data_IF_820171865943
#
_entry.id   IF_820171865943
#
_cell.length_a   1.000
_cell.length_b   1.000
_cell.length_c   1.000
_cell.angle_alpha   90.00
_cell.angle_beta   90.00
_cell.angle_gamma   90.00
#
_symmetry.space_group_name_H-M   'P 1'
#
loop_
_entity.id
_entity.type
_entity.pdbx_description
1 polymer ?
#
# COMPACT_ATOMS: atom_id res chain seq x y z
N UNK A 1 -12.54 15.81 7.27
CA UNK A 1 -11.20 15.11 7.65
C UNK A 1 -11.75 13.59 8.82
N UNK A 2 -13.02 13.93 9.27
CA UNK A 2 -13.34 12.73 9.60
C UNK A 2 -13.48 11.70 9.28
N UNK A 3 -13.90 11.67 7.38
CA UNK A 3 -14.03 10.79 6.44
C UNK A 3 -12.86 10.07 6.29
N UNK A 4 -11.00 10.44 6.12
CA UNK A 4 -10.47 9.41 5.78
C UNK A 4 -9.99 8.12 7.07
N UNK A 5 -10.05 8.69 8.26
CA UNK A 5 -9.66 8.02 8.89
C UNK A 5 -11.14 7.08 9.09
N UNK A 6 -12.12 7.26 9.04
CA UNK A 6 -13.43 6.27 8.73
C UNK A 6 -13.22 5.41 7.62
N UNK A 7 -12.73 5.89 6.58
CA UNK A 7 -12.69 4.80 4.97
C UNK A 7 -11.57 3.85 5.51
N UNK A 8 -10.04 4.41 6.43
CA UNK A 8 -9.21 3.18 7.10
C UNK A 8 -9.41 2.27 7.78
N UNK A 9 -10.46 2.32 8.68
CA UNK A 9 -11.17 1.61 9.94
C UNK A 9 -12.15 1.03 9.26
N UNK A 10 -12.31 1.50 8.09
CA UNK A 10 -13.77 0.25 7.80
C UNK A 10 -12.89 -0.87 6.78
N UNK A 11 -11.75 -1.01 6.29
CA UNK A 11 -11.14 -1.83 6.22
C UNK A 11 -10.21 -3.45 7.28
N UNK A 12 -10.27 -2.80 8.72
CA UNK A 12 -10.21 -3.63 9.76
C UNK A 12 -11.33 -4.42 9.81
N UNK A 13 -11.50 -5.57 8.95
CA UNK A 13 -12.90 -6.21 9.12
C UNK A 13 -12.79 -7.55 9.68
N UNK A 14 -11.30 -7.71 10.59
CA UNK A 14 -11.34 -9.13 12.00
C UNK A 14 -11.29 -8.55 13.25
N UNK A 15 -11.47 -7.14 13.28
CA UNK A 15 -11.41 -6.22 15.02
C UNK A 15 -10.34 -6.55 15.20
N UNK A 16 -10.28 -6.22 16.92
CA UNK A 16 -9.52 -5.03 17.43
C UNK A 16 -9.33 -4.04 17.09
N UNK A 17 -7.81 -3.36 17.19
CA UNK A 17 -7.48 -2.04 16.75
C UNK A 17 -6.53 -2.01 15.55
N UNK A 18 -7.10 -1.03 14.56
CA UNK A 18 -6.02 -1.08 12.97
C UNK A 18 -4.68 -0.69 13.76
N UNK A 19 -3.99 -1.77 13.03
CA UNK A 19 -2.59 -1.71 13.28
C UNK A 19 -1.77 -0.67 12.10
N UNK A 20 -1.02 -0.18 13.18
CA UNK A 20 -0.19 0.73 12.57
C UNK A 20 0.96 0.30 11.76
N UNK A 21 1.72 2.15 10.95
CA UNK A 21 3.01 1.13 10.10
C UNK A 21 4.41 0.96 11.68
N UNK A 22 4.03 1.32 12.53
CA UNK A 22 5.08 0.74 13.52
C UNK A 22 5.10 -0.08 14.45
N UNK A 23 3.79 -1.08 14.34
CA UNK A 23 3.39 -2.27 14.83
C UNK A 23 3.98 -3.33 13.92
N UNK A 24 4.14 -2.71 12.49
CA UNK A 24 4.24 -3.38 11.54
C UNK A 24 5.95 -3.63 11.54
N UNK A 25 6.36 -2.30 11.84
CA UNK A 25 7.78 -2.47 12.15
C UNK A 25 8.43 -3.66 13.38
N UNK A 26 7.64 -3.77 14.53
CA UNK A 26 7.52 -4.15 16.18
C UNK A 26 7.51 -5.93 15.54
N UNK A 27 6.95 -5.83 14.47
CA UNK A 27 6.31 -7.29 14.00
C UNK A 27 7.55 -8.00 13.51
N UNK A 28 8.83 -6.94 12.70
CA UNK A 28 9.09 -7.54 11.72
C UNK A 28 8.80 -7.80 10.72
N UNK A 29 7.41 -7.34 10.10
CA UNK A 29 6.58 -7.43 8.88
C UNK A 29 7.37 -7.01 7.52
N UNK A 30 8.19 -5.65 8.10
CA UNK A 30 8.64 -4.55 7.11
C UNK A 30 10.06 -3.98 7.96
N UNK A 31 11.10 -3.67 7.95
CA UNK A 31 12.39 -3.01 8.70
C UNK A 31 12.20 -1.77 8.33
N UNK A 32 12.86 -0.49 9.39
CA UNK A 32 12.59 0.79 9.37
C UNK A 32 12.42 1.42 7.85
N UNK A 33 13.66 0.74 6.99
CA UNK A 33 14.37 1.42 6.04
C UNK A 33 12.76 1.13 4.99
N UNK A 34 12.59 -0.13 4.73
CA UNK A 34 11.48 -0.06 3.58
C UNK A 34 9.94 0.19 4.04
N UNK A 35 9.67 0.59 5.06
CA UNK A 35 8.63 1.19 6.19
C UNK A 35 8.90 2.55 5.67
N UNK A 36 10.13 3.31 6.14
CA UNK A 36 10.05 4.71 5.42
C UNK A 36 10.42 5.07 3.87
N UNK A 37 10.80 4.38 3.09
CA UNK A 37 10.28 3.87 2.09
C UNK A 37 9.13 4.26 1.25
N UNK A 38 8.52 3.03 1.82
CA UNK A 38 7.10 3.56 1.66
C UNK A 38 6.26 4.16 2.14
N UNK A 39 6.68 4.83 2.97
CA UNK A 39 5.63 6.05 3.72
C UNK A 39 6.52 7.18 3.00
N UNK A 40 7.21 7.57 2.18
CA UNK A 40 7.85 8.48 1.96
C UNK A 40 7.15 8.90 0.87
N UNK A 41 7.15 7.58 0.13
CA UNK A 41 6.35 7.70 -1.28
C UNK A 41 4.76 7.96 -1.32
N UNK A 42 4.55 7.39 -0.26
CA UNK A 42 3.07 6.93 -0.49
C UNK A 42 2.90 8.83 0.29
N UNK A 43 3.32 9.38 0.94
CA UNK A 43 3.30 11.27 1.51
C UNK A 43 3.67 11.85 0.04
N UNK A 44 4.42 11.27 -0.76
CA UNK A 44 4.92 11.94 -2.14
C UNK A 44 3.09 12.00 -3.09
N UNK A 45 2.29 11.34 -2.88
CA UNK A 45 0.94 10.50 -3.33
C UNK A 45 1.41 9.60 -4.05
N UNK A 46 2.35 8.32 -3.94
CA UNK A 46 2.32 7.34 -5.00
C UNK A 46 1.04 6.17 -4.58
N UNK A 47 0.68 5.97 -6.29
CA UNK A 47 0.18 4.86 -6.20
C UNK A 47 0.46 3.61 -5.66
N UNK A 48 -0.26 2.80 -5.53
CA UNK A 48 0.32 1.36 -4.06
C UNK A 48 -0.66 0.14 -4.64
N UNK A 49 -0.09 -0.87 -4.75
CA UNK A 49 -0.58 -1.84 -4.20
C UNK A 49 -0.10 -3.24 -3.16
N UNK A 50 -0.49 -3.42 -2.49
CA UNK A 50 -0.18 -4.67 -1.50
C UNK A 50 -0.65 -6.08 -1.78
N UNK A 51 0.19 -6.91 -2.13
CA UNK A 51 0.12 -8.33 -3.09
C UNK A 51 0.37 -9.18 -2.42
N UNK A 52 -0.60 -10.59 -2.02
CA UNK A 52 -0.27 -11.95 -2.07
C UNK A 52 -1.27 -12.97 -2.54
N UNK A 53 -0.89 -14.23 -3.05
CA UNK A 53 -1.81 -14.89 -3.17
C UNK A 53 -2.77 -15.71 -2.03
N UNK A 54 -1.99 -16.06 -0.72
CA UNK A 54 -2.94 -16.38 0.36
C UNK A 54 -3.55 -15.08 1.28
N UNK A 55 -5.27 -15.60 1.26
CA UNK A 55 -5.81 -14.87 1.96
C UNK A 55 -4.75 -14.41 3.61
N UNK A 56 -5.40 -14.29 4.33
CA UNK A 56 -5.00 -13.50 5.86
C UNK A 56 -3.32 -13.59 5.90
N UNK A 57 -2.75 -13.09 4.50
CA UNK A 57 -1.09 -12.52 4.49
C UNK A 57 -1.01 -11.34 4.73
N UNK A 58 -2.14 -10.88 5.21
CA UNK A 58 -1.64 -9.15 6.08
C UNK A 58 -1.91 -8.05 4.87
N UNK A 59 -2.35 -8.20 3.53
CA UNK A 59 -2.07 -6.78 2.50
C UNK A 59 -3.30 -6.22 2.92
N UNK A 60 -4.45 -6.11 3.14
CA UNK A 60 -5.39 -5.10 3.60
C UNK A 60 -4.67 -4.73 4.57
N UNK A 61 -3.99 -5.06 6.03
CA UNK A 61 -3.42 -4.05 7.32
C UNK A 61 -2.26 -3.65 6.58
N UNK A 62 -1.37 -3.65 5.67
CA UNK A 62 -0.22 -3.03 5.48
C UNK A 62 -0.73 -1.89 4.41
N UNK A 63 -1.84 -1.91 3.43
CA UNK A 63 -2.12 -1.30 3.22
C UNK A 63 -3.12 0.17 3.80
N UNK A 64 -3.78 -0.13 4.74
CA UNK A 64 -4.69 0.62 5.76
C UNK A 64 -3.45 1.38 6.73
N UNK A 65 -2.32 0.53 7.08
CA UNK A 65 -1.14 1.34 7.91
C UNK A 65 -0.80 2.04 6.83
N UNK A 66 -0.43 1.98 5.51
CA UNK A 66 0.21 3.03 4.38
C UNK A 66 -0.64 4.07 4.45
N UNK A 67 -2.17 4.06 4.13
CA UNK A 67 -2.82 5.43 3.63
C UNK A 67 -2.85 6.09 4.87
N UNK A 68 -2.17 5.96 6.38
CA UNK A 68 -2.42 7.22 7.58
C UNK A 68 -1.63 8.07 6.54
N UNK A 69 -0.23 7.73 5.53
CA UNK A 69 0.69 8.61 5.36
C UNK A 69 0.34 9.62 3.95
N UNK A 70 -0.90 9.50 3.29
CA UNK A 70 -1.55 10.11 1.99
C UNK A 70 -1.38 11.47 2.73
N UNK A 71 -0.96 12.44 1.83
CA UNK A 71 -0.87 13.67 1.36
C UNK A 71 -1.83 14.75 1.96
N UNK A 72 -1.19 15.84 3.19
CA UNK A 72 -2.91 16.68 3.52
C UNK A 72 -3.45 17.16 2.56
N UNK A 73 -4.79 17.47 2.90
CA UNK A 73 -6.30 17.51 1.43
C UNK A 73 -6.23 16.34 0.71
N UNK A 74 -5.41 15.56 0.93
CA UNK A 74 -6.01 14.05 -0.08
C UNK A 74 -6.94 13.44 0.37
N UNK A 75 -8.18 13.41 -0.44
CA UNK A 75 -9.18 12.44 0.52
C UNK A 75 -9.03 11.08 -0.34
N UNK A 76 -9.53 10.16 1.03
CA UNK A 76 -9.63 8.86 0.39
C UNK A 76 -11.26 8.62 -0.19
N UNK A 77 -11.26 7.91 -1.37
CA UNK A 77 -12.75 7.72 -2.07
C UNK A 77 -12.39 6.01 -2.04
N UNK A 78 -13.48 5.79 -1.14
CA UNK A 78 -13.64 3.88 -1.74
C UNK A 78 -14.69 3.94 -3.10
N UNK A 79 -14.23 3.15 -4.06
CA UNK A 79 -14.57 2.76 -5.04
C UNK A 79 -15.68 1.75 -5.00
N UNK A 80 -16.79 1.63 -5.39
CA UNK A 80 -17.64 0.33 -5.38
C UNK A 80 -18.70 0.42 -6.52
N UNK A 81 -19.32 -0.59 -6.89
CA UNK A 81 -20.86 -0.20 -7.57
C UNK A 81 -21.91 1.32 -7.42
N UNK A 82 -21.78 1.36 -6.41
CA UNK A 82 -22.61 2.80 -6.50
C UNK A 82 -21.86 4.03 -6.31
N UNK A 83 -20.43 4.01 -6.37
CA UNK A 83 -19.86 4.87 -6.45
C UNK A 83 -18.33 5.02 -7.33
N UNK A 84 -19.00 5.12 -8.78
CA UNK A 84 -17.72 4.99 -9.94
C UNK A 84 -16.73 6.41 -9.56
N UNK A 85 -15.94 6.07 -10.49
CA UNK A 85 -14.52 6.44 -10.49
C UNK A 85 -14.56 7.94 -11.24
N UNK A 86 -15.46 8.63 -11.78
CA UNK A 86 -15.81 9.67 -12.38
C UNK A 86 -16.99 10.68 -11.44
N UNK A 87 -16.27 11.44 -10.79
CA UNK A 87 -17.09 11.96 -9.70
C UNK A 87 -16.27 12.36 -7.96
N UNK A 88 -14.99 11.50 -8.10
CA UNK A 88 -13.59 11.46 -7.53
C UNK A 88 -13.02 13.18 -7.91
N UNK A 89 -12.70 13.48 -5.91
CA UNK A 89 -12.61 15.42 -6.15
C UNK A 89 -11.08 15.20 -6.74
N UNK A 90 -10.76 16.10 -7.05
CA UNK A 90 -9.37 16.39 -7.95
C UNK A 90 -8.02 15.88 -7.30
N UNK A 91 -8.13 15.97 -5.64
CA UNK A 91 -7.33 15.72 -4.93
C UNK A 91 -7.73 14.21 -4.26
N UNK A 92 -7.72 12.99 -4.46
CA UNK A 92 -8.21 11.40 -4.32
C UNK A 92 -7.29 10.44 -4.46
N UNK A 93 -6.80 9.51 -3.20
CA UNK A 93 -6.64 8.20 -3.18
C UNK A 93 -7.91 7.31 -3.63
N UNK A 94 -8.11 6.87 -4.54
CA UNK A 94 -8.83 6.21 -4.70
C UNK A 94 -8.76 4.42 -4.34
N UNK A 95 -9.82 4.33 -3.43
CA UNK A 95 -9.41 2.88 -2.95
C UNK A 95 -10.58 1.83 -2.99
N UNK A 96 -9.41 0.57 -3.45
CA UNK A 96 -10.34 -1.00 -3.49
C UNK A 96 -10.15 -1.47 -2.34
N UNK A 97 -11.24 -2.20 -1.80
CA UNK A 97 -10.64 -3.11 -0.84
C UNK A 97 -9.97 -3.71 -1.25
N UNK A 98 -10.15 -4.88 -2.65
CA UNK A 98 -9.11 -5.77 -3.34
C UNK A 98 -9.60 -5.80 -5.12
N UNK A 99 -8.58 -5.61 -5.64
CA UNK A 99 -8.95 -6.28 -7.03
C UNK A 99 -9.30 -7.85 -7.37
N UNK A 100 -10.36 -8.04 -8.17
CA UNK A 100 -10.73 -9.53 -7.70
C UNK A 100 -12.00 -9.76 -7.96
N UNK A 101 -12.55 -10.96 -8.20
CA UNK A 101 -13.69 -10.84 -9.23
C UNK A 101 -15.08 -11.43 -7.98
N UNK A 102 -14.54 -11.83 -6.38
CA UNK A 102 -15.22 -11.94 -5.63
C UNK A 102 -16.32 -11.24 -5.63
N UNK A 103 -18.10 -11.18 -5.32
CA UNK A 103 -18.85 -10.63 -4.89
C UNK A 103 -18.89 -9.72 -3.92
N UNK A 104 -17.89 -9.08 -3.53
CA UNK A 104 -17.24 -8.23 -1.74
C UNK A 104 -17.59 -6.78 -2.14
N UNK A 105 -18.02 -5.89 -0.77
CA UNK A 105 -17.75 -4.82 -1.06
C UNK A 105 -16.52 -3.96 -1.37
N UNK A 106 -16.48 -3.11 -2.46
CA UNK A 106 -15.81 -2.56 -2.98
C UNK A 106 -14.47 -3.17 -3.99
N UNK A 107 -15.09 -4.91 -4.12
CA UNK A 107 -13.96 -5.96 -4.93
C UNK A 107 -14.11 -5.13 -6.22
N UNK A 108 -13.13 -4.88 -6.92
CA UNK A 108 -13.12 -4.12 -8.51
C UNK A 108 -12.65 -5.73 -9.43
N UNK A 109 -13.47 -5.86 -10.21
CA UNK A 109 -13.01 -6.85 -11.89
C UNK A 109 -13.39 -6.31 -12.95
N UNK A 110 -12.48 -6.71 -14.20
CA UNK A 110 -12.11 -6.18 -15.38
C UNK A 110 -12.78 -4.76 -15.64
N UNK A 111 -13.96 -4.61 -16.46
CA UNK A 111 -13.82 -3.19 -16.78
C UNK A 111 -14.24 -1.50 -15.77
N UNK A 112 -14.47 -1.54 -14.45
CA UNK A 112 -14.30 -1.33 -13.20
C UNK A 112 -12.95 -1.10 -12.51
N UNK A 113 -12.35 -2.41 -12.44
CA UNK A 113 -11.06 -2.42 -12.14
C UNK A 113 -9.84 -1.66 -12.97
N UNK A 114 -10.46 -2.02 -14.53
CA UNK A 114 -9.09 -0.66 -15.60
C UNK A 114 -9.77 0.81 -15.45
N UNK A 115 -10.69 0.98 -15.45
CA UNK A 115 -11.69 2.58 -15.05
C UNK A 115 -10.31 3.21 -13.73
N UNK A 116 -10.52 2.57 -12.98
CA UNK A 116 -9.87 2.39 -11.38
C UNK A 116 -8.12 2.95 -11.71
N UNK A 117 -7.33 2.33 -12.59
CA UNK A 117 -6.18 2.30 -12.73
C UNK A 117 -6.19 3.32 -13.86
N UNK A 118 -6.74 3.35 -14.69
CA UNK A 118 -6.78 4.05 -15.80
C UNK A 118 -6.94 6.17 -15.12
N UNK A 119 -7.54 5.91 -13.79
CA UNK A 119 -7.45 7.38 -13.57
C UNK A 119 -6.38 7.71 -12.76
N UNK A 120 -5.14 7.40 -12.45
CA UNK A 120 -4.28 7.41 -12.00
C UNK A 120 -3.68 8.54 -13.22
N UNK A 121 -2.92 9.79 -11.96
CA UNK A 121 -2.87 11.10 -12.73
C UNK A 121 -2.51 11.96 -11.98
N UNK A 122 -2.42 13.33 -12.33
CA UNK A 122 -1.99 14.48 -11.64
C UNK A 122 -3.27 14.58 -10.33
N UNK A 123 -2.58 14.99 -8.74
CA UNK A 123 -3.98 14.65 -8.29
C UNK A 123 -4.41 13.37 -7.25
N UNK A 124 -4.39 12.63 -8.20
CA UNK A 124 -5.42 11.14 -7.86
C UNK A 124 -3.99 9.65 -8.08
N UNK A 125 -4.51 9.42 -6.66
CA UNK A 125 -3.73 8.32 -6.42
C UNK A 125 -4.45 6.76 -6.40
N UNK A 126 -4.08 5.75 -6.23
CA UNK A 126 -5.22 4.41 -6.01
C UNK A 126 -4.38 3.27 -4.82
N UNK A 127 -4.90 2.91 -4.37
CA UNK A 127 -4.65 2.03 -3.56
C UNK A 127 -5.82 0.81 -3.71
N UNK A 128 -5.13 -0.62 -3.76
CA UNK A 128 -5.69 -1.91 -3.43
C UNK A 128 -4.87 -3.10 -2.70
N UNK A 129 -5.59 -3.47 -2.59
CA UNK A 129 -5.12 -5.60 -2.37
C UNK A 129 -5.07 -6.23 -4.14
N UNK A 130 -4.15 -6.83 -4.07
CA UNK A 130 -4.31 -8.13 -5.26
C UNK A 130 -3.67 -9.36 -4.64
N UNK A 131 -4.65 -10.27 -5.25
CA UNK A 131 -3.89 -11.78 -5.47
C UNK A 131 -2.72 -12.24 -6.62
N UNK A 132 -1.63 -11.94 -6.06
CA UNK A 132 -0.19 -12.14 -6.85
C UNK A 132 1.14 -12.23 -5.63
N UNK A 133 1.82 -13.34 -6.41
CA UNK A 133 3.59 -13.66 -5.85
C UNK A 133 4.53 -12.34 -6.10
N UNK A 134 4.09 -12.73 -7.55
CA UNK A 134 5.17 -12.40 -8.23
C UNK A 134 4.66 -10.53 -9.06
N UNK A 135 5.91 -10.39 -9.65
CA UNK A 135 5.39 -9.14 -10.61
C UNK A 135 4.39 -9.42 -11.54
N UNK A 136 5.39 -10.44 -12.60
CA UNK A 136 4.76 -11.38 -13.90
C UNK A 136 3.38 -11.88 -13.70
N UNK A 137 3.06 -12.44 -12.52
CA UNK A 137 1.77 -12.65 -11.90
C UNK A 137 0.79 -11.50 -12.34
N UNK A 138 1.16 -10.42 -11.53
CA UNK A 138 0.70 -9.01 -11.54
C UNK A 138 0.28 -8.44 -12.40
N UNK A 139 1.54 -8.22 -12.97
CA UNK A 139 1.66 -8.21 -14.68
C UNK A 139 0.62 -8.90 -15.37
N UNK A 140 -0.17 -10.16 -15.81
CA UNK A 140 -0.49 -10.83 -16.19
C UNK A 140 -2.09 -10.78 -16.53
N UNK A 141 -2.25 -10.86 -14.63
CA UNK A 141 -3.64 -9.94 -14.35
C UNK A 141 -4.30 -9.19 -14.36
N UNK A 142 -2.96 -7.88 -13.83
CA UNK A 142 -3.81 -6.83 -14.97
C UNK A 142 -3.60 -5.75 -16.20
N UNK A 143 -3.02 -6.51 -17.16
CA UNK A 143 -2.60 -6.65 -18.69
C UNK A 143 -3.00 -7.59 -19.23
N UNK A 144 -3.94 -8.42 -18.82
CA UNK A 144 -4.34 -9.60 -19.53
C UNK A 144 -5.88 -9.61 -19.35
N UNK A 145 -6.29 -10.79 -19.97
CA UNK A 145 -7.54 -11.22 -19.31
C UNK A 145 -8.45 -10.10 -19.58
N UNK A 146 -9.96 -9.92 -18.24
CA UNK A 146 -10.74 -9.09 -18.60
C UNK A 146 -10.42 -7.77 -18.17
N UNK A 147 -9.55 -7.27 -17.07
CA UNK A 147 -9.08 -6.40 -16.55
C UNK A 147 -8.31 -5.41 -17.70
N UNK A 148 -7.33 -6.21 -18.57
CA UNK A 148 -6.70 -5.43 -19.59
C UNK A 148 -5.92 -3.79 -20.13
N UNK A 149 -5.27 -3.82 -18.75
CA UNK A 149 -4.57 -2.79 -18.83
C UNK A 149 -3.28 -2.81 -19.66
N UNK A 150 -3.54 -1.89 -19.98
CA UNK A 150 -2.56 -0.89 -21.43
C UNK A 150 -0.99 -0.79 -20.05
N UNK A 151 0.05 -1.29 -20.99
CA UNK A 151 1.46 -1.26 -20.37
C UNK A 151 1.92 0.29 -19.73
N UNK A 152 1.27 1.23 -20.19
CA UNK A 152 1.70 3.12 -19.85
C UNK A 152 0.79 2.94 -18.72
N UNK A 153 -0.48 2.23 -18.69
CA UNK A 153 -1.24 2.72 -17.35
C UNK A 153 -0.93 1.48 -15.89
N UNK A 154 -0.48 0.18 -16.38
CA UNK A 154 0.31 -0.49 -15.16
C UNK A 154 2.01 0.25 -14.76
N UNK A 155 2.19 0.89 -15.37
CA UNK A 155 3.72 1.64 -15.15
C UNK A 155 3.27 2.71 -14.15
N UNK A 156 1.65 3.44 -13.92
CA UNK A 156 1.46 4.31 -13.20
C UNK A 156 1.45 4.03 -11.67
N UNK A 157 1.55 2.48 -11.78
CA UNK A 157 1.30 2.03 -10.70
C UNK A 157 2.48 2.16 -9.77
N UNK A 158 2.96 3.12 -9.01
CA UNK A 158 4.21 3.88 -8.21
C UNK A 158 4.75 2.35 -7.78
N UNK A 159 4.48 1.94 -6.35
CA UNK A 159 4.41 0.79 -5.59
C UNK A 159 3.64 -0.37 -5.52
N UNK A 160 4.86 -2.06 -5.45
CA UNK A 160 3.96 -2.88 -5.50
C UNK A 160 4.84 -3.60 -4.27
N UNK A 161 4.32 -4.29 -3.24
CA UNK A 161 4.56 -4.42 -2.10
C UNK A 161 4.19 -5.81 -1.77
N UNK A 162 5.00 -7.42 -1.95
CA UNK A 162 4.46 -8.67 -1.89
C UNK A 162 4.17 -9.14 -0.83
N UNK A 163 3.74 -9.75 -0.06
CA UNK A 163 3.77 -10.05 1.62
C UNK A 163 3.73 -11.87 1.42
N UNK A 164 4.09 -12.46 1.97
CA UNK A 164 4.47 -13.71 2.39
C UNK A 164 4.25 -14.32 3.66
N UNK A 165 3.59 -15.21 3.42
CA UNK A 165 2.56 -15.71 5.00
C UNK A 165 3.28 -17.21 4.88
N UNK A 166 4.61 -17.49 6.21
CA UNK A 166 4.84 -18.60 6.51
C UNK A 166 4.06 -19.08 7.74
N UNK A 167 3.94 -20.33 7.72
CA UNK A 167 3.65 -21.17 9.51
C UNK A 167 4.71 -21.25 9.96
N UNK A 168 4.56 -21.31 11.35
CA UNK A 168 6.02 -21.10 12.46
C UNK A 168 5.19 -22.32 13.39
N UNK A 169 6.07 -22.84 14.03
CA UNK A 169 6.00 -23.50 15.34
C UNK A 169 5.15 -22.73 16.67
N UNK A 170 5.25 -21.11 16.53
CA UNK A 170 4.48 -20.22 17.46
C UNK A 170 3.09 -19.27 16.57
N UNK A 171 2.58 -20.26 15.09
CA UNK A 171 2.05 -19.24 14.54
C UNK A 171 2.19 -19.18 13.06
N UNK A 172 1.81 -18.07 13.09
CA UNK A 172 2.67 -17.31 11.81
C UNK A 172 3.13 -16.14 11.67
N UNK A 173 3.68 -16.45 10.62
CA UNK A 173 4.77 -14.94 9.94
C UNK A 173 4.37 -14.62 8.66
N UNK A 174 4.55 -13.25 8.75
CA UNK A 174 4.31 -12.31 7.79
C UNK A 174 4.97 -11.08 7.51
N UNK A 175 5.53 -11.03 6.11
CA UNK A 175 6.88 -10.17 5.77
C UNK A 175 6.52 -10.15 4.72
N UNK A 176 6.95 -8.86 4.22
CA UNK A 176 6.95 -8.01 2.81
C UNK A 176 8.07 -8.48 1.91
N UNK A 177 7.75 -9.40 1.81
CA UNK A 177 9.02 -10.37 0.78
C UNK A 177 10.07 -10.05 -0.66
N UNK A 178 9.19 -8.56 -0.97
CA UNK A 178 9.41 -8.17 -1.90
C UNK A 178 8.60 -6.28 -2.06
N UNK A 179 9.75 -5.28 -2.26
CA UNK A 179 9.48 -4.10 -2.88
C UNK A 179 9.90 -3.97 -3.72
N UNK A 180 8.69 -3.31 -4.82
CA UNK A 180 8.77 -2.69 -5.83
C UNK A 180 8.64 -1.49 -6.22
N UNK A 181 9.28 -0.27 -6.99
CA UNK A 181 8.99 0.69 -7.17
C UNK A 181 9.00 0.67 -8.79
N UNK A 182 7.84 1.79 -9.33
CA UNK A 182 8.30 1.97 -11.51
C UNK A 182 8.87 3.04 -11.54
N UNK A 183 9.83 2.62 -12.14
CA UNK A 183 11.37 3.22 -13.12
C UNK A 183 10.73 3.54 -14.17
N UNK A 184 11.88 4.43 -15.17
CA UNK A 184 11.70 4.42 -16.37
C UNK A 184 12.01 3.13 -17.58
N UNK A 185 12.41 2.38 -17.01
CA UNK A 185 12.49 1.01 -17.54
C UNK A 185 11.42 0.02 -17.21
N UNK A 186 10.58 0.54 -16.01
CA UNK A 186 9.68 -0.57 -15.62
C UNK A 186 10.11 -0.63 -14.09
N UNK A 187 8.97 -1.55 -13.56
CA UNK A 187 9.16 -1.97 -12.04
C UNK A 187 10.45 -2.79 -11.83
N UNK A 188 11.44 -1.55 -10.51
CA UNK A 188 12.39 -2.41 -10.27
C UNK A 188 12.39 -2.52 -8.83
N UNK A 189 12.58 -3.89 -8.29
CA UNK A 189 12.87 -4.34 -7.13
C UNK A 189 13.58 -3.60 -5.98
N UNK A 190 13.40 -3.28 -5.16
CA UNK A 190 14.14 -2.21 -3.93
C UNK A 190 14.24 -3.01 -2.97
N UNK A 191 13.45 -3.74 -2.52
CA UNK A 191 13.87 -4.42 -0.97
C UNK A 191 13.18 -5.91 -1.53
N UNK A 192 13.97 -6.66 -1.07
CA UNK A 192 13.81 -8.43 -0.93
C UNK A 192 13.87 -8.60 0.13
N UNK A 193 13.36 -9.96 1.04
CA UNK A 193 13.27 -10.49 2.19
C UNK A 193 14.51 -11.57 1.92
N UNK A 194 15.16 -11.91 3.01
CA UNK A 194 16.05 -13.04 3.10
C UNK A 194 14.97 -13.92 4.37
N UNK A 195 14.63 -15.09 3.67
CA UNK A 195 13.75 -16.09 4.52
C UNK A 195 14.95 -16.78 5.46
N UNK A 196 16.16 -17.05 5.18
CA UNK A 196 16.71 -17.84 6.31
C UNK A 196 17.60 -16.62 7.20
N UNK A 197 17.77 -15.56 7.00
CA UNK A 197 18.27 -14.74 8.36
C UNK A 197 16.90 -14.00 8.63
N UNK A 198 15.67 -14.47 8.25
CA UNK A 198 14.73 -13.03 8.17
C UNK A 198 14.86 -11.73 8.71
N UNK A 199 15.70 -11.42 7.72
CA UNK A 199 16.22 -9.73 7.13
C UNK A 199 15.52 -9.01 6.10
N UNK A 200 15.94 -8.16 5.79
CA UNK A 200 15.80 -7.49 4.68
C UNK A 200 17.14 -6.91 4.04
N UNK A 201 17.10 -6.72 2.51
CA UNK A 201 18.04 -6.56 1.84
C UNK A 201 17.34 -5.56 0.99
N UNK A 202 17.88 -4.51 1.18
CA UNK A 202 18.12 -3.26 0.32
C UNK A 202 18.82 -3.08 -0.81
N UNK A 203 18.37 -3.39 -2.29
CA UNK A 203 18.96 -3.48 -3.51
C UNK A 203 19.32 -2.64 -4.23
N UNK A 204 18.02 -1.39 -4.17
CA UNK A 204 17.90 0.08 -4.85
C UNK A 204 17.47 1.34 -4.01
N UNK A 205 17.71 2.18 -4.76
CA UNK A 205 17.13 3.40 -3.48
C UNK A 205 16.18 3.95 -4.93
N UNK A 206 15.18 4.82 -4.20
CA UNK A 206 14.39 5.67 -5.33
C UNK A 206 14.52 6.97 -5.37
N UNK A 207 14.97 7.57 -5.75
CA UNK A 207 15.50 8.83 -6.13
C UNK A 207 14.52 9.71 -6.04
N UNK A 208 13.16 9.33 -7.09
CA UNK A 208 12.39 9.92 -6.63
C UNK A 208 11.33 10.58 -5.54
N UNK A 209 11.73 10.04 -4.38
CA UNK A 209 11.10 10.19 -2.87
C UNK A 209 11.71 10.62 -2.03
N UNK A 210 13.50 10.83 -2.41
CA UNK A 210 14.55 10.89 -1.03
C UNK A 210 14.59 11.72 -0.10
N UNK A 211 13.79 12.57 -0.47
CA UNK A 211 13.39 13.88 1.00
C UNK A 211 12.22 13.44 1.64
N UNK A 212 11.47 12.74 1.12
CA UNK A 212 10.03 12.30 1.91
C UNK A 212 10.23 11.18 2.58
N UNK A 213 11.03 10.39 1.96
CA UNK A 213 11.80 8.95 2.64
C UNK A 213 12.50 9.54 3.83
N UNK A 214 13.65 10.59 3.80
CA UNK A 214 14.07 10.75 4.74
C UNK A 214 13.15 11.95 6.13
N UNK A 215 11.83 12.70 5.59
CA UNK A 215 11.13 12.51 6.90
C UNK A 215 10.31 11.67 7.38
N UNK A 216 9.99 10.76 6.27
CA UNK A 216 8.82 9.42 7.13
C UNK A 216 10.24 8.32 7.80
N UNK A 217 11.32 8.85 7.65
CA UNK A 217 12.32 8.05 8.63
C UNK A 217 12.30 8.64 10.01
N UNK A 218 12.55 9.58 9.92
CA UNK A 218 12.14 10.54 10.86
C UNK A 218 11.16 10.61 12.03
N UNK A 219 10.35 10.51 11.04
CA UNK A 219 9.01 10.85 12.15
C UNK A 219 9.14 9.27 12.60
N UNK A 220 8.61 7.70 12.11
CA UNK A 220 9.23 6.41 12.66
C UNK A 220 9.86 6.22 13.46
N UNK A 221 11.34 6.84 13.29
CA UNK A 221 12.11 6.70 14.63
C UNK A 221 11.92 7.41 15.49
N UNK A 222 11.27 8.35 15.50
CA UNK A 222 10.77 9.61 16.71
C UNK A 222 9.39 8.75 17.58
N UNK A 223 8.51 8.33 16.69
CA UNK A 223 7.71 7.67 17.19
C UNK A 223 7.86 6.16 17.99
N UNK A 224 8.67 5.06 17.12
CA UNK A 224 9.63 4.03 17.88
C UNK A 224 10.20 4.37 18.69
N UNK A 225 10.65 5.40 19.24
CA UNK A 225 11.42 6.29 20.54
C UNK A 225 11.12 6.33 21.46
N UNK A 226 9.35 6.74 21.38
CA UNK A 226 8.46 7.21 22.19
C UNK A 226 7.49 6.16 22.62
N UNK A 227 7.64 4.91 21.76
CA UNK A 227 6.58 3.54 22.27
C UNK A 227 5.30 4.56 21.39
N UNK A 228 5.32 5.32 20.95
CA UNK A 228 3.84 6.07 19.62
C UNK A 228 3.38 4.48 18.92
N UNK A 229 2.71 3.57 18.77
CA UNK A 229 2.04 2.69 18.00
C UNK A 229 0.99 2.52 17.32
N UNK A 230 0.09 3.79 18.48
CA UNK A 230 -1.75 3.37 18.43
C UNK A 230 -1.98 4.46 17.28
N UNK A 231 -2.54 3.42 16.10
CA UNK A 231 -3.04 4.16 14.33
C UNK A 231 -3.18 5.47 14.81
N UNK A 232 -4.12 6.21 15.32
CA UNK A 232 -4.82 7.19 15.61
C UNK A 232 -3.73 8.14 15.68
N UNK A 233 -2.45 7.95 16.84
CA UNK A 233 -1.46 8.97 17.19
C UNK A 233 -0.15 9.02 16.18
N UNK A 234 -0.44 7.88 15.16
CA UNK A 234 0.57 7.88 14.01
C UNK A 234 0.06 8.43 12.88
N UNK A 235 -1.28 8.16 12.79
CA UNK A 235 -2.16 9.06 11.57
C UNK A 235 -1.90 10.66 11.89
N UNK A 236 -2.46 10.81 13.54
CA UNK A 236 -2.12 12.34 13.25
C UNK A 236 -0.80 12.71 13.24
N UNK A 237 0.22 12.43 13.86
CA UNK A 237 1.81 12.68 13.55
C UNK A 237 2.07 12.64 12.02
N UNK A 238 1.47 11.91 10.99
CA UNK A 238 2.13 11.52 9.91
C UNK A 238 1.34 13.39 9.01
N UNK A 239 0.47 13.00 9.67
CA UNK A 239 -0.65 14.70 8.94
C UNK A 239 0.71 16.22 9.45
N UNK A 240 1.27 16.05 10.51
CA UNK A 240 1.62 17.08 11.06
C UNK A 240 2.91 17.30 10.36
N UNK A 241 3.66 16.21 9.73
CA UNK A 241 4.88 16.29 9.46
C UNK A 241 4.81 16.94 7.78
N UNK A 242 3.63 16.23 7.27
CA UNK A 242 3.41 16.63 5.65
C UNK A 242 2.91 17.87 5.56
N UNK A 243 2.62 18.60 6.66
CA UNK A 243 2.15 20.03 6.03
C UNK A 243 3.35 20.99 6.26
#
# INVERSE_FOLDING_TARGET
MIDNLQQIRALNQRGGRPLSLVDLIAANTLDLEMAATLAGAVSAGASFLTAARPGNAGKTTLMASLLAFLPPGRRIVTIDDGRPVTGAPAEACLLAHEIGAAPIYSYLWGAPARRFFEAIGPGISVASCIHADTLAELRGTLCGGEIGLAAEVFARIDLVAFLRLDATPQGYRRRVAALYASGREGHRRLFRWEQASDTFVREASPERWSEAIDRARALLERLRASGTSAFESVFAAARETSA
#
